data_IF_426046623285
#
_entry.id   IF_426046623285
#
_cell.length_a   1.000
_cell.length_b   1.000
_cell.length_c   1.000
_cell.angle_alpha   90.00
_cell.angle_beta   90.00
_cell.angle_gamma   90.00
#
_symmetry.space_group_name_H-M   'P 1'
#
loop_
_entity.id
_entity.type
_entity.pdbx_description
1 polymer ?
#
# COMPACT_ATOMS: atom_id res chain seq x y z
N UNK A 1 -21.94 -2.50 -0.41
CA UNK A 1 -20.30 -2.83 -0.08
C UNK A 1 -19.75 -2.34 1.00
N UNK A 2 -19.18 -3.31 1.30
CA UNK A 2 -19.07 -3.01 2.95
C UNK A 2 -17.60 -1.78 2.56
N UNK A 3 -17.98 -0.24 3.50
CA UNK A 3 -16.84 0.68 3.29
C UNK A 3 -15.39 -0.43 4.12
N UNK A 4 -14.42 -0.03 3.45
CA UNK A 4 -12.72 -0.83 4.07
C UNK A 4 -12.25 0.27 5.55
N UNK A 5 -12.75 1.15 5.90
CA UNK A 5 -12.75 2.20 7.11
C UNK A 5 -12.90 1.50 8.22
N UNK A 6 -14.31 0.95 8.18
CA UNK A 6 -15.10 0.41 8.96
C UNK A 6 -14.72 -1.22 9.88
N UNK A 7 -13.27 -1.53 8.99
CA UNK A 7 -13.00 -2.89 9.24
C UNK A 7 -11.56 -2.49 9.90
N UNK A 8 -11.02 -2.97 10.97
CA UNK A 8 -10.09 -3.63 11.92
C UNK A 8 -8.84 -3.76 10.67
N UNK A 9 -8.37 -2.92 10.41
CA UNK A 9 -6.73 -3.11 9.37
C UNK A 9 -5.89 -3.52 9.87
N UNK A 10 -5.44 -5.01 9.65
CA UNK A 10 -4.19 -5.35 10.15
C UNK A 10 -2.97 -4.70 9.50
N UNK A 11 -1.81 -4.67 10.53
CA UNK A 11 -0.85 -3.72 10.34
C UNK A 11 0.51 -5.03 9.79
N UNK A 12 0.29 -4.69 8.57
CA UNK A 12 1.50 -6.04 7.63
C UNK A 12 2.51 -5.24 7.27
N UNK A 13 3.77 -6.56 7.28
CA UNK A 13 4.82 -6.11 6.54
C UNK A 13 5.03 -7.29 5.26
N UNK A 14 6.14 -7.11 3.88
CA UNK A 14 6.14 -7.28 2.45
C UNK A 14 6.44 -8.99 2.96
N UNK A 15 6.41 -9.69 4.18
CA UNK A 15 7.09 -11.00 4.43
C UNK A 15 5.68 -11.47 4.89
N UNK A 16 4.54 -11.05 5.03
CA UNK A 16 3.38 -11.83 5.46
C UNK A 16 2.10 -11.28 4.35
N UNK A 17 2.02 -9.90 3.59
CA UNK A 17 1.89 -10.28 2.44
C UNK A 17 0.91 -11.10 2.72
N UNK A 18 1.77 -12.52 1.61
CA UNK A 18 1.10 -13.89 1.11
C UNK A 18 0.02 -14.47 2.08
N UNK A 19 0.01 -14.28 3.75
CA UNK A 19 -0.71 -15.03 4.22
C UNK A 19 -2.05 -13.73 4.59
N UNK A 20 -2.53 -12.71 4.23
CA UNK A 20 -3.42 -11.85 4.04
C UNK A 20 -3.85 -11.49 2.71
N UNK A 21 -3.64 -12.50 1.35
CA UNK A 21 -4.26 -12.29 0.27
C UNK A 21 -6.17 -12.36 0.38
N UNK A 22 -7.05 -11.32 -0.53
CA UNK A 22 -7.79 -10.90 -0.55
C UNK A 22 -8.52 -10.21 1.17
N UNK A 23 -7.78 -9.99 1.63
CA UNK A 23 -7.76 -9.31 3.18
C UNK A 23 -7.55 -7.87 2.89
N UNK A 24 -8.25 -7.10 3.51
CA UNK A 24 -8.13 -5.63 4.04
C UNK A 24 -6.68 -5.49 4.56
N UNK A 25 -5.95 -5.11 4.28
CA UNK A 25 -4.85 -4.41 5.43
C UNK A 25 -4.07 -3.29 5.35
N UNK A 26 -3.23 -2.82 6.60
CA UNK A 26 -2.81 -1.46 6.42
C UNK A 26 -1.22 -1.98 6.35
N UNK A 27 -0.73 -1.60 4.79
CA UNK A 27 0.92 -1.51 4.43
C UNK A 27 1.79 -0.03 4.96
N UNK A 28 2.31 -0.10 5.72
CA UNK A 28 3.62 1.31 6.18
C UNK A 28 4.82 0.74 5.76
N UNK A 29 5.09 1.99 4.51
CA UNK A 29 6.72 1.83 4.48
C UNK A 29 6.91 3.27 3.95
N UNK A 30 8.39 3.01 3.56
CA UNK A 30 8.73 4.39 2.65
C UNK A 30 8.53 3.99 0.84
N UNK A 31 8.53 5.48 0.23
CA UNK A 31 8.37 5.06 -0.46
C UNK A 31 9.35 4.93 -1.77
N UNK A 32 9.63 4.09 -2.64
CA UNK A 32 10.98 4.16 -3.43
C UNK A 32 10.85 4.55 -4.97
N UNK A 33 9.57 3.76 -5.19
CA UNK A 33 9.49 4.04 -6.97
C UNK A 33 7.84 4.66 -7.33
N UNK A 34 7.59 5.56 -7.72
CA UNK A 34 6.62 5.33 -8.90
C UNK A 34 6.44 5.05 -10.13
N UNK A 35 5.45 4.21 -10.87
CA UNK A 35 5.24 3.99 -12.14
C UNK A 35 5.27 5.69 -13.35
N UNK A 36 5.53 5.15 -14.04
CA UNK A 36 5.09 6.20 -15.21
C UNK A 36 3.78 6.84 -15.25
N UNK A 37 2.85 5.70 -15.31
CA UNK A 37 1.12 5.89 -15.22
C UNK A 37 0.77 6.62 -14.25
N UNK A 38 1.36 6.70 -12.96
CA UNK A 38 0.69 7.11 -11.56
C UNK A 38 -0.27 6.29 -10.89
N UNK A 39 -0.37 4.81 -11.51
CA UNK A 39 -1.37 3.78 -11.03
C UNK A 39 -0.53 2.59 -9.82
N UNK A 40 0.96 2.85 -10.37
CA UNK A 40 1.27 1.80 -9.52
C UNK A 40 2.88 2.57 -8.33
N UNK A 41 2.84 1.82 -7.40
CA UNK A 41 4.49 2.78 -6.83
C UNK A 41 4.56 1.42 -6.05
N UNK A 42 5.81 1.22 -5.80
CA UNK A 42 6.92 0.38 -4.93
C UNK A 42 6.99 0.96 -3.58
N UNK A 43 6.47 0.66 -2.20
CA UNK A 43 6.73 0.98 -1.13
C UNK A 43 7.86 -0.30 0.13
N UNK A 44 8.85 0.31 0.26
CA UNK A 44 9.71 -0.82 1.26
C UNK A 44 9.44 -0.25 2.59
N UNK A 45 8.73 -2.03 3.10
CA UNK A 45 8.60 -1.82 4.67
C UNK A 45 10.38 -1.44 5.43
N UNK A 46 9.86 -1.58 6.67
CA UNK A 46 11.34 -1.37 8.18
C UNK A 46 12.31 -3.04 7.62
N UNK A 47 11.93 -3.21 6.96
CA UNK A 47 12.96 -4.44 6.93
C UNK A 47 13.45 -4.67 5.20
N UNK A 48 13.19 -3.42 4.55
CA UNK A 48 13.88 -3.45 3.41
C UNK A 48 13.88 -4.04 2.17
N UNK A 49 12.24 -4.73 2.48
CA UNK A 49 11.31 -5.68 1.40
C UNK A 49 10.64 -5.01 0.77
N UNK A 50 10.26 -4.70 -0.16
CA UNK A 50 9.42 -4.13 -1.64
C UNK A 50 8.44 -4.71 -1.96
N UNK A 51 7.34 -4.19 -1.54
CA UNK A 51 5.74 -4.22 -1.86
C UNK A 51 4.99 -3.14 -2.75
N UNK A 52 4.20 -3.89 -3.51
CA UNK A 52 3.77 -3.11 -4.71
C UNK A 52 2.61 -3.01 -4.41
N UNK A 53 2.28 -1.49 -4.78
CA UNK A 53 0.93 -1.13 -4.32
C UNK A 53 0.43 -1.14 -5.74
N UNK A 54 -0.74 -1.32 -6.05
CA UNK A 54 -1.72 -0.78 -7.18
C UNK A 54 -2.68 0.14 -6.96
N UNK A 55 -3.42 1.21 -8.23
CA UNK A 55 -4.25 1.99 -7.78
C UNK A 55 -5.23 1.64 -8.87
N UNK A 56 -6.41 1.84 -8.74
CA UNK A 56 -7.13 1.91 -9.72
C UNK A 56 -7.42 3.32 -10.32
N UNK A 57 -6.82 4.76 -9.95
CA UNK A 57 -6.78 5.47 -10.12
C UNK A 57 -5.61 6.02 -10.63
N UNK A 58 -4.74 7.08 -11.02
CA UNK A 58 -3.47 7.51 -10.96
C UNK A 58 -3.33 8.62 -10.35
N UNK A 59 -2.12 8.74 -9.04
CA UNK A 59 -2.30 9.58 -7.91
C UNK A 59 -2.04 10.90 -8.70
N UNK A 60 -3.02 11.98 -8.60
CA UNK A 60 -3.06 13.30 -9.15
C UNK A 60 -2.61 14.51 -8.36
N UNK A 61 -2.48 14.14 -7.35
CA UNK A 61 -1.46 15.11 -6.02
C UNK A 61 -0.94 14.19 -4.69
N UNK A 62 0.54 13.80 -4.23
CA UNK A 62 0.71 13.66 -3.51
C UNK A 62 0.62 14.60 -2.17
N UNK A 63 -0.85 15.07 -1.51
CA UNK A 63 -0.87 15.99 -0.17
C UNK A 63 -0.43 14.84 0.52
N UNK A 64 0.76 15.23 1.19
CA UNK A 64 1.49 14.76 2.49
C UNK A 64 0.61 15.76 3.46
N UNK A 65 -0.61 15.38 4.00
CA UNK A 65 -0.78 15.84 5.51
C UNK A 65 1.00 15.64 6.38
N UNK A 66 1.60 16.63 6.31
CA UNK A 66 2.54 16.29 7.36
C UNK A 66 2.06 16.60 8.81
#
# INVERSE_FOLDING_TARGET
MVDIMELSKLHVNDSTLAQFIDRPVCFVGRLEKIHLTGKMFILSDGEGKNGTIELMEPILAFTMKL
#
